data_IF_860743818205
#
_entry.id   IF_860743818205
#
_cell.length_a   1.000
_cell.length_b   1.000
_cell.length_c   1.000
_cell.angle_alpha   90.00
_cell.angle_beta   90.00
_cell.angle_gamma   90.00
#
_symmetry.space_group_name_H-M   'P 1'
#
loop_
_entity.id
_entity.type
_entity.pdbx_description
1 polymer ?
#
# COMPACT_ATOMS: atom_id res chain seq x y z
N UNK A 1 20.27 -18.91 15.74
CA UNK A 1 19.92 -18.20 14.56
C UNK A 1 18.49 -17.73 14.22
N UNK A 2 17.53 -18.47 14.44
CA UNK A 2 16.23 -18.12 13.90
C UNK A 2 15.86 -17.09 14.93
N UNK A 3 15.98 -17.17 16.28
CA UNK A 3 16.05 -16.04 17.10
C UNK A 3 16.47 -14.89 16.58
N UNK A 4 17.66 -14.69 16.38
CA UNK A 4 17.98 -13.40 15.78
C UNK A 4 17.79 -12.86 14.78
N UNK A 5 17.26 -13.48 13.31
CA UNK A 5 16.60 -13.09 12.27
C UNK A 5 15.37 -12.55 13.16
N UNK A 6 14.71 -13.38 13.86
CA UNK A 6 12.98 -12.89 14.26
C UNK A 6 13.21 -11.17 15.10
N UNK A 7 14.39 -11.13 15.89
CA UNK A 7 14.69 -10.05 16.73
C UNK A 7 15.05 -8.73 15.47
N UNK A 8 15.66 -8.89 14.33
CA UNK A 8 16.11 -8.19 13.74
C UNK A 8 15.01 -7.42 12.83
N UNK A 9 14.51 -8.73 12.31
CA UNK A 9 12.87 -8.49 11.40
C UNK A 9 11.44 -7.58 12.64
N UNK A 10 11.42 -7.92 13.66
CA UNK A 10 10.70 -7.19 14.29
C UNK A 10 11.29 -5.63 14.39
N UNK A 11 12.27 -5.16 14.92
CA UNK A 11 13.08 -3.99 15.20
C UNK A 11 12.91 -4.03 14.10
N UNK A 12 13.55 -3.83 12.58
CA UNK A 12 12.72 -3.03 11.48
C UNK A 12 11.44 -3.08 11.33
N UNK A 13 10.64 -3.99 11.14
CA UNK A 13 9.01 -3.45 11.13
C UNK A 13 8.79 -2.47 12.13
N UNK A 14 9.07 -2.67 13.68
CA UNK A 14 8.72 -1.68 14.28
C UNK A 14 9.42 -0.04 14.30
N UNK A 15 10.43 -0.18 13.34
CA UNK A 15 10.97 1.19 12.78
C UNK A 15 10.54 1.49 11.06
N UNK A 16 9.85 0.95 11.21
CA UNK A 16 8.47 0.83 9.84
C UNK A 16 7.66 1.35 9.97
N UNK A 17 7.24 1.52 11.65
CA UNK A 17 5.76 2.04 12.18
C UNK A 17 4.73 0.76 12.26
N UNK A 18 5.19 -0.65 12.23
CA UNK A 18 4.31 -1.40 12.35
C UNK A 18 3.40 -1.57 13.74
N UNK A 19 2.79 -1.80 14.12
CA UNK A 19 2.08 -1.70 15.64
C UNK A 19 1.62 -3.19 15.86
N UNK A 20 2.11 -4.17 15.80
CA UNK A 20 2.61 -5.59 15.72
C UNK A 20 3.53 -6.41 14.86
N UNK A 21 4.80 -5.69 14.84
CA UNK A 21 5.69 -6.56 14.40
C UNK A 21 6.05 -7.62 14.52
N UNK A 22 5.27 -8.57 15.66
CA UNK A 22 5.92 -9.34 15.85
C UNK A 22 4.99 -10.60 15.14
N UNK A 23 3.73 -9.93 14.36
CA UNK A 23 2.54 -11.08 14.01
C UNK A 23 3.47 -11.32 12.32
N UNK A 24 3.60 -10.10 12.02
CA UNK A 24 3.88 -10.22 10.65
C UNK A 24 5.72 -10.51 10.06
N UNK A 25 6.64 -10.56 11.64
CA UNK A 25 7.97 -11.27 11.67
C UNK A 25 7.65 -12.98 11.39
N UNK A 26 6.52 -13.27 12.56
CA UNK A 26 6.14 -14.53 12.49
C UNK A 26 5.59 -15.39 11.22
N UNK A 27 5.19 -14.23 10.34
CA UNK A 27 4.64 -15.03 9.23
C UNK A 27 5.63 -15.14 7.89
N UNK A 28 6.65 -13.57 8.24
CA UNK A 28 7.60 -14.07 7.13
C UNK A 28 8.49 -15.56 7.13
N UNK A 29 8.88 -15.62 8.92
CA UNK A 29 9.54 -16.81 9.14
C UNK A 29 9.09 -18.25 8.86
N UNK A 30 7.84 -18.42 9.12
CA UNK A 30 6.83 -19.87 8.84
C UNK A 30 6.26 -19.70 7.55
N UNK A 31 6.06 -18.96 6.36
CA UNK A 31 5.86 -18.85 5.35
C UNK A 31 6.77 -18.60 4.13
N UNK A 32 7.78 -17.87 4.53
CA UNK A 32 8.79 -17.88 3.79
C UNK A 32 8.37 -16.68 2.49
N UNK A 33 7.76 -16.10 3.08
CA UNK A 33 6.91 -14.73 2.39
C UNK A 33 8.21 -13.40 2.82
N UNK A 34 8.21 -12.36 1.75
CA UNK A 34 8.89 -11.36 2.07
C UNK A 34 7.52 -9.81 2.91
N UNK A 35 7.39 -10.25 4.05
CA UNK A 35 6.61 -9.97 4.68
C UNK A 35 6.70 -8.05 5.27
N UNK A 36 7.93 -7.97 5.54
CA UNK A 36 9.08 -6.75 5.32
C UNK A 36 9.13 -6.15 4.35
N UNK A 37 8.93 -6.05 3.12
CA UNK A 37 8.86 -5.82 1.75
C UNK A 37 6.64 -5.56 1.80
N UNK A 38 5.85 -6.47 1.42
CA UNK A 38 5.05 -6.14 1.64
C UNK A 38 4.04 -5.35 2.86
N UNK A 39 4.74 -5.25 4.17
CA UNK A 39 4.40 -4.07 4.77
C UNK A 39 5.43 -2.50 4.20
N UNK A 40 5.83 -2.60 3.99
CA UNK A 40 6.51 -1.36 3.21
C UNK A 40 5.82 -0.84 1.89
N UNK A 41 5.54 -2.05 0.83
CA UNK A 41 4.44 -1.49 -0.06
C UNK A 41 2.77 -0.82 0.36
N UNK A 42 2.30 -2.14 1.48
CA UNK A 42 1.21 -0.74 1.88
C UNK A 42 1.05 -0.05 2.92
N UNK A 43 1.68 0.40 3.37
CA UNK A 43 2.55 1.61 3.70
C UNK A 43 2.41 2.59 3.19
N UNK A 44 3.16 2.40 1.85
CA UNK A 44 3.59 3.35 0.81
C UNK A 44 2.29 3.76 -0.11
N UNK A 45 1.58 2.90 0.15
CA UNK A 45 0.01 2.81 -0.74
C UNK A 45 -0.80 3.54 0.14
N UNK A 46 -0.73 3.36 1.06
CA UNK A 46 -1.49 4.08 2.24
C UNK A 46 -1.58 5.55 1.92
N UNK A 47 -0.05 5.78 2.15
CA UNK A 47 0.47 7.09 2.38
C UNK A 47 -0.24 7.93 0.85
N UNK A 48 -0.21 7.60 -0.04
CA UNK A 48 -0.66 7.80 -1.31
C UNK A 48 -1.88 8.28 -1.34
N UNK A 49 -3.20 7.57 -1.19
CA UNK A 49 -4.49 7.54 -0.80
C UNK A 49 -4.81 8.42 0.04
N UNK A 50 -4.20 8.71 1.48
CA UNK A 50 -4.50 9.23 2.24
C UNK A 50 -4.30 11.23 2.12
N UNK A 51 -3.21 11.10 0.94
CA UNK A 51 -2.69 12.42 0.94
C UNK A 51 -3.48 13.03 -0.45
N UNK A 52 -5.27 13.33 0.34
CA UNK A 52 -5.96 13.85 -0.81
C UNK A 52 -5.74 15.25 -0.95
N UNK A 53 -4.86 16.16 -0.37
CA UNK A 53 -4.31 17.21 -0.78
C UNK A 53 -3.58 17.19 -1.80
N UNK A 54 -2.07 16.40 -1.77
CA UNK A 54 -1.10 16.33 -2.76
C UNK A 54 -1.89 15.59 -4.11
N UNK A 55 -2.71 14.62 -3.79
CA UNK A 55 -3.32 13.99 -5.23
C UNK A 55 -4.09 15.29 -5.83
N UNK A 56 -4.77 16.38 -5.27
CA UNK A 56 -5.35 16.73 -5.88
C UNK A 56 -4.48 18.15 -6.68
N UNK A 57 -3.43 18.87 -6.19
CA UNK A 57 -2.56 19.47 -6.21
C UNK A 57 -1.78 18.74 -7.80
N UNK A 58 -1.37 17.56 -7.74
CA UNK A 58 -0.73 16.64 -8.73
C UNK A 58 -1.50 16.67 -9.75
N UNK A 59 -2.74 16.53 -10.07
CA UNK A 59 -3.81 16.70 -11.11
C UNK A 59 -3.55 17.75 -12.80
N UNK A 60 -2.82 19.15 -12.34
CA UNK A 60 -2.73 19.81 -13.19
C UNK A 60 -1.37 19.27 -13.46
N UNK A 61 -0.36 18.08 -13.28
CA UNK A 61 0.53 17.51 -14.17
C UNK A 61 -0.20 16.96 -15.64
N UNK A 62 -1.54 16.45 -15.12
CA UNK A 62 -2.20 15.79 -15.95
C UNK A 62 -3.44 16.53 -17.10
N UNK A 63 -3.99 17.93 -16.25
CA UNK A 63 -4.66 19.01 -17.79
C UNK A 63 -4.74 20.12 -16.40
N UNK A 64 -4.14 21.13 -17.02
CA UNK A 64 -4.00 22.72 -16.99
C UNK A 64 -5.55 23.08 -16.43
N UNK A 65 -6.74 22.36 -16.73
CA UNK A 65 -8.21 22.69 -16.28
C UNK A 65 -8.79 21.41 -15.16
N UNK A 66 -8.22 20.81 -14.56
CA UNK A 66 -8.08 19.41 -13.81
C UNK A 66 -8.60 20.58 -12.16
N UNK A 67 -7.69 21.78 -12.31
CA UNK A 67 -7.83 22.30 -10.66
C UNK A 67 -9.21 23.44 -11.39
N UNK A 68 -9.42 23.74 -12.12
CA UNK A 68 -10.57 24.42 -12.51
C UNK A 68 -12.00 23.95 -12.18
N UNK A 69 -11.76 22.53 -12.49
CA UNK A 69 -12.76 21.78 -12.51
C UNK A 69 -13.35 21.55 -11.03
N UNK A 70 -12.34 20.90 -10.46
CA UNK A 70 -12.52 20.45 -8.90
C UNK A 70 -12.54 21.88 -8.03
N UNK A 71 -12.37 23.53 -8.64
CA UNK A 71 -12.63 24.20 -7.78
C UNK A 71 -14.24 24.86 -8.09
N UNK A 72 -14.49 24.38 -9.23
CA UNK A 72 -15.90 24.83 -9.45
C UNK A 72 -16.82 23.32 -8.72
N UNK A 73 -16.47 22.10 -8.76
CA UNK A 73 -17.02 21.37 -7.72
C UNK A 73 -16.86 21.19 -6.26
N UNK A 74 -15.91 21.52 -5.63
CA UNK A 74 -15.16 22.01 -4.40
C UNK A 74 -15.85 23.22 -3.95
N UNK A 75 -16.85 24.16 -4.34
CA UNK A 75 -18.02 25.34 -4.09
C UNK A 75 -19.16 24.59 -3.77
N UNK A 76 -19.67 23.72 -4.45
CA UNK A 76 -20.90 23.06 -4.24
C UNK A 76 -20.79 22.27 -3.03
N UNK A 77 -19.78 21.90 -2.20
CA UNK A 77 -19.79 20.71 -1.50
C UNK A 77 -19.45 21.33 -0.22
N UNK A 78 -19.80 20.71 1.57
CA UNK A 78 -18.59 20.67 2.24
C UNK A 78 -17.31 20.53 1.99
N UNK A 79 -16.35 20.93 2.29
CA UNK A 79 -15.17 20.43 2.02
C UNK A 79 -14.44 19.30 2.68
N UNK A 80 -14.96 19.23 4.28
CA UNK A 80 -15.03 17.75 4.63
C UNK A 80 -15.90 16.40 4.17
N UNK A 81 -16.72 16.38 3.04
CA UNK A 81 -17.64 15.78 2.69
C UNK A 81 -16.65 15.61 1.46
N UNK A 82 -16.52 16.23 0.43
CA UNK A 82 -15.41 15.94 -0.41
C UNK A 82 -14.28 15.11 -0.21
N UNK A 83 -13.39 15.61 0.79
CA UNK A 83 -12.18 15.06 0.91
C UNK A 83 -12.24 13.48 1.69
N UNK A 84 -13.57 13.28 2.18
CA UNK A 84 -13.86 11.96 2.90
C UNK A 84 -14.30 11.39 1.23
N UNK A 85 -14.95 12.02 0.60
CA UNK A 85 -15.34 11.30 -0.96
C UNK A 85 -13.79 11.05 -1.74
N UNK A 86 -13.08 11.45 -1.69
CA UNK A 86 -12.13 11.72 -2.70
C UNK A 86 -10.82 10.49 -1.73
N UNK A 87 -10.85 10.51 -0.44
CA UNK A 87 -10.33 9.48 0.43
C UNK A 87 -10.93 8.12 -0.22
N UNK A 88 -11.88 7.97 -0.09
CA UNK A 88 -12.23 6.23 -0.16
C UNK A 88 -12.36 6.27 -1.85
N UNK A 89 -12.49 6.91 -2.63
CA UNK A 89 -12.33 7.04 -4.29
C UNK A 89 -10.73 6.31 -4.42
N UNK A 90 -9.54 7.22 -3.78
CA UNK A 90 -8.54 6.64 -3.81
C UNK A 90 -7.96 5.53 -3.42
N UNK A 91 -8.41 5.29 -2.04
CA UNK A 91 -8.77 3.76 -1.55
C UNK A 91 -9.36 3.11 -2.80
N UNK A 92 -10.26 2.81 -3.31
CA UNK A 92 -10.59 1.87 -4.05
C UNK A 92 -9.95 1.88 -5.58
N UNK A 93 -9.00 2.94 -5.69
CA UNK A 93 -7.66 3.29 -7.22
C UNK A 93 -6.79 2.12 -6.28
N UNK A 94 -6.66 1.92 -5.42
CA UNK A 94 -5.04 2.00 -5.03
C UNK A 94 -5.74 0.19 -4.70
N UNK A 95 -6.86 -0.22 -4.01
CA UNK A 95 -7.21 -1.78 -4.18
C UNK A 95 -7.36 -2.25 -5.80
N UNK A 96 -7.69 -1.66 -6.78
CA UNK A 96 -7.80 -2.23 -8.24
C UNK A 96 -6.42 -2.11 -8.48
N UNK A 97 -5.45 -1.23 -8.11
CA UNK A 97 -4.00 -1.21 -8.71
C UNK A 97 -3.48 -2.81 -7.82
N UNK A 98 -3.81 -3.06 -6.66
CA UNK A 98 -3.25 -4.24 -5.87
C UNK A 98 -3.43 -5.62 -6.52
N UNK A 99 -5.21 -5.22 -7.05
CA UNK A 99 -5.24 -6.32 -7.84
C UNK A 99 -5.01 -7.12 -8.58
N UNK A 100 -4.32 -5.76 -9.69
CA UNK A 100 -3.44 -6.02 -10.71
C UNK A 100 -2.37 -6.43 -10.99
N UNK A 101 -1.84 -5.91 -9.36
CA UNK A 101 -0.29 -6.32 -8.78
C UNK A 101 -0.21 -7.83 -8.59
N UNK A 102 -1.38 -8.27 -7.75
CA UNK A 102 -1.43 -9.57 -7.28
C UNK A 102 -1.52 -10.61 -8.37
N UNK A 103 -2.58 -10.29 -9.91
CA UNK A 103 -2.51 -11.07 -10.62
C UNK A 103 -1.51 -11.15 -11.52
N UNK A 104 -0.88 -9.57 -12.01
CA UNK A 104 0.53 -10.02 -12.74
C UNK A 104 0.01 -10.46 -14.10
N UNK A 105 -0.97 -10.10 -14.84
CA UNK A 105 -0.97 -10.21 -16.02
C UNK A 105 -2.41 -9.50 -16.75
N UNK A 106 -2.78 -9.07 -17.81
CA UNK A 106 -3.91 -8.33 -18.77
C UNK A 106 -4.67 -9.64 -19.09
N UNK A 107 -5.47 -10.60 -18.82
CA UNK A 107 -6.21 -11.70 -19.22
C UNK A 107 -6.71 -11.54 -20.58
N UNK A 108 -7.34 -10.39 -20.79
CA UNK A 108 -7.86 -9.81 -22.07
C UNK A 108 -7.10 -9.41 -23.39
N UNK A 109 -5.26 -9.59 -23.08
CA UNK A 109 -4.29 -9.33 -24.38
C UNK A 109 -3.61 -10.32 -24.41
N UNK A 110 -3.04 -11.19 -23.29
CA UNK A 110 -2.13 -12.49 -23.91
C UNK A 110 -2.13 -13.04 -22.36
N UNK A 111 -2.09 -14.56 -22.88
CA UNK A 111 -1.85 -15.58 -21.52
C UNK A 111 -0.80 -15.99 -21.62
N UNK A 112 0.36 -15.50 -22.28
CA UNK A 112 1.80 -15.99 -22.81
C UNK A 112 2.77 -14.75 -22.00
N UNK A 113 2.38 -14.08 -20.95
CA UNK A 113 3.00 -13.17 -20.37
C UNK A 113 2.58 -12.44 -19.42
N UNK A 114 3.38 -12.66 -18.06
CA UNK A 114 3.09 -12.36 -16.91
C UNK A 114 4.30 -11.48 -16.41
N UNK A 115 4.03 -10.88 -15.31
CA UNK A 115 4.95 -9.99 -14.96
C UNK A 115 4.78 -9.93 -13.22
N UNK A 116 5.73 -9.84 -12.27
CA UNK A 116 5.33 -9.81 -10.23
C UNK A 116 6.32 -8.48 -9.84
N UNK A 117 5.82 -8.52 -8.85
CA UNK A 117 6.52 -7.39 -7.93
C UNK A 117 7.39 -8.61 -6.84
N UNK A 118 8.58 -8.32 -6.86
CA UNK A 118 9.48 -8.91 -6.58
C UNK A 118 10.76 -8.19 -5.58
N UNK A 119 11.10 -9.16 -4.05
CA UNK A 119 11.47 -8.05 -3.25
C UNK A 119 12.96 -7.88 -3.99
N UNK A 120 13.64 -6.54 -3.74
CA UNK A 120 15.39 -6.54 -3.62
C UNK A 120 16.24 -7.08 -2.63
N UNK A 121 17.46 -7.01 -2.79
CA UNK A 121 18.18 -7.03 -1.46
C UNK A 121 18.94 -5.31 -1.59
N UNK A 122 20.23 -5.24 -0.93
CA UNK A 122 20.55 -4.19 -0.54
C UNK A 122 21.62 -3.95 -1.65
N UNK A 123 21.79 -4.43 -2.66
CA UNK A 123 22.88 -4.19 -3.89
C UNK A 123 21.84 -4.31 -5.28
N UNK A 124 20.25 -4.47 -5.04
CA UNK A 124 19.47 -3.73 -6.04
C UNK A 124 19.14 -4.95 -6.72
N UNK A 125 20.04 -6.62 -6.37
CA UNK A 125 19.22 -7.76 -7.10
C UNK A 125 18.23 -8.29 -6.21
N UNK A 126 17.20 -8.99 -7.51
CA UNK A 126 16.25 -9.67 -7.01
C UNK A 126 15.98 -11.14 -5.90
N UNK A 127 15.74 -11.28 -4.73
CA UNK A 127 15.99 -12.43 -3.61
C UNK A 127 15.30 -13.31 -4.33
N UNK A 128 14.54 -13.00 -5.05
CA UNK A 128 13.51 -14.45 -6.00
C UNK A 128 12.42 -14.31 -4.88
N UNK A 129 12.13 -13.61 -3.97
CA UNK A 129 10.99 -13.34 -3.40
C UNK A 129 9.57 -12.39 -3.77
N UNK A 130 8.24 -12.94 -3.87
CA UNK A 130 7.37 -12.80 -4.76
C UNK A 130 7.16 -11.69 -3.36
N UNK A 131 6.62 -10.20 -4.21
CA UNK A 131 5.54 -9.71 -3.32
C UNK A 131 4.27 -9.61 -3.26
N UNK A 132 3.80 -10.82 -2.85
CA UNK A 132 2.16 -10.53 -3.49
C UNK A 132 0.60 -11.03 -2.12
N UNK A 133 0.04 -11.35 -2.64
CA UNK A 133 -1.34 -11.36 -1.60
C UNK A 133 -1.54 -10.52 -1.11
N UNK A 134 -1.24 -9.05 -1.76
CA UNK A 134 -1.13 -7.44 -1.18
C UNK A 134 -2.61 -7.72 -0.45
N UNK A 135 -3.74 -7.74 -1.67
CA UNK A 135 -4.90 -7.73 -1.21
C UNK A 135 -5.12 -8.32 0.14
N UNK A 136 -4.95 -9.15 0.62
CA UNK A 136 -5.38 -9.94 1.85
C UNK A 136 -5.10 -8.78 2.93
N UNK A 137 -4.13 -7.99 3.52
CA UNK A 137 -3.71 -7.21 4.44
C UNK A 137 -4.12 -6.00 3.54
N UNK A 138 -4.72 -5.27 2.46
CA UNK A 138 -4.90 -3.77 2.48
C UNK A 138 -6.21 -3.57 2.84
N UNK A 139 -6.69 -4.64 2.86
CA UNK A 139 -8.69 -4.30 3.74
C UNK A 139 -8.31 -3.48 5.04
N UNK A 140 -7.63 -4.69 6.13
CA UNK A 140 -7.53 -4.22 7.01
C UNK A 140 -5.85 -3.56 7.89
N UNK A 141 -5.41 -3.46 6.54
CA UNK A 141 -3.96 -2.63 7.06
C UNK A 141 -4.36 -1.42 7.80
N UNK A 142 -5.24 -0.52 7.17
CA UNK A 142 -6.04 0.62 8.28
C UNK A 142 -5.76 0.57 9.97
N UNK A 143 -7.14 -0.71 9.65
CA UNK A 143 -7.24 -1.31 11.20
C UNK A 143 -6.19 -1.77 11.95
N UNK A 144 -5.40 -2.18 11.43
CA UNK A 144 -4.23 -3.00 12.31
C UNK A 144 -3.28 -1.83 12.18
N UNK A 145 -2.93 -1.46 11.45
CA UNK A 145 -1.59 -0.59 11.68
C UNK A 145 -1.41 0.87 12.02
N UNK A 146 -2.61 1.74 11.63
CA UNK A 146 -2.80 3.00 11.62
C UNK A 146 -4.08 3.22 12.50
N UNK A 147 -4.99 2.97 13.00
CA UNK A 147 -6.04 3.02 13.98
C UNK A 147 -5.19 3.21 15.00
N UNK A 148 -5.42 4.58 16.32
CA UNK A 148 -5.11 4.49 17.12
C UNK A 148 -5.90 3.03 18.14
N UNK A 149 -5.13 2.51 18.66
CA UNK A 149 -4.54 1.67 19.46
C UNK A 149 -6.41 2.17 20.84
N UNK A 150 -7.02 1.25 20.26
CA UNK A 150 -8.40 1.57 21.59
C UNK A 150 -8.83 0.48 22.46
N UNK A 151 -7.47 0.33 22.81
CA UNK A 151 -7.04 -0.58 23.97
C UNK A 151 -6.17 -0.11 25.13
N UNK A 152 -7.03 0.86 25.76
CA UNK A 152 -6.31 0.95 27.01
C UNK A 152 -6.69 0.26 27.93
#
# INVERSE_FOLDING_TARGET
MENSRFMDLCEQLKTAGATNPKSWANSELQENIPQFARFLVLKGLTKIYRDVEGNINEMDIYSDEATEVYQKVASQFDEKALKELLHFYGKSMISKVINMLDEGYLYDVNDNVGWSLMELNDKGTTTDRLIQGLHEDFLEFEESELAPDTKA
#
